data_IF_174456459243
#
_entry.id   IF_174456459243
#
_cell.length_a   1.000
_cell.length_b   1.000
_cell.length_c   1.000
_cell.angle_alpha   90.00
_cell.angle_beta   90.00
_cell.angle_gamma   90.00
#
_symmetry.space_group_name_H-M   'P 1'
#
loop_
_entity.id
_entity.type
_entity.pdbx_description
1 polymer ?
#
# COMPACT_ATOMS: atom_id res chain seq x y z
N UNK A 1 8.70 -12.12 6.83
CA UNK A 1 8.27 -11.15 7.31
C UNK A 1 6.79 -11.07 6.85
N UNK A 2 5.72 -11.39 7.58
CA UNK A 2 4.13 -11.68 6.96
C UNK A 2 3.53 -10.28 7.13
N UNK A 3 2.37 -10.35 6.33
CA UNK A 3 1.16 -8.39 6.40
C UNK A 3 0.87 -8.27 7.46
N UNK A 4 0.71 -9.46 8.79
CA UNK A 4 0.27 -9.24 10.02
C UNK A 4 1.73 -9.00 10.81
N UNK A 5 3.02 -9.22 10.84
CA UNK A 5 3.86 -8.62 11.24
C UNK A 5 4.61 -7.30 10.96
N UNK A 6 4.27 -6.79 9.35
CA UNK A 6 4.41 -5.58 8.57
C UNK A 6 3.27 -4.85 9.31
N UNK A 7 1.89 -4.77 9.52
CA UNK A 7 1.02 -3.80 10.02
C UNK A 7 1.49 -3.62 11.53
N UNK A 8 1.91 -5.01 12.19
CA UNK A 8 2.46 -4.65 13.82
C UNK A 8 3.49 -3.63 13.81
N UNK A 9 4.19 -3.94 13.07
CA UNK A 9 6.05 -3.16 13.22
C UNK A 9 5.08 -1.38 13.08
N UNK A 10 4.50 -0.98 12.16
CA UNK A 10 4.24 -0.09 11.47
C UNK A 10 3.15 0.26 12.56
N UNK A 11 2.59 0.00 13.67
CA UNK A 11 1.81 0.26 14.87
C UNK A 11 2.99 0.63 15.87
N UNK A 12 4.18 -0.03 15.96
CA UNK A 12 4.75 -0.31 17.26
C UNK A 12 6.08 0.60 16.99
N UNK A 13 6.92 0.72 15.50
CA UNK A 13 7.87 1.27 15.59
C UNK A 13 8.01 2.09 14.74
N UNK A 14 9.38 3.35 15.51
CA UNK A 14 9.21 4.51 14.45
C UNK A 14 10.10 4.67 13.27
N UNK A 15 10.25 3.50 12.57
CA UNK A 15 10.75 3.49 11.25
C UNK A 15 10.59 1.71 10.68
N UNK A 16 10.12 1.53 9.18
CA UNK A 16 10.07 0.29 8.81
C UNK A 16 11.21 -0.71 9.19
N UNK A 17 10.68 -1.80 9.01
CA UNK A 17 12.20 -2.92 9.11
C UNK A 17 13.23 -3.05 8.35
N UNK A 18 14.38 -3.01 8.46
CA UNK A 18 15.29 -3.13 7.36
C UNK A 18 15.51 -3.69 6.33
N UNK A 19 15.95 -3.47 4.87
CA UNK A 19 15.72 -4.40 4.06
C UNK A 19 14.44 -4.78 3.69
N UNK A 20 13.40 -4.22 3.40
CA UNK A 20 11.53 -3.75 3.16
C UNK A 20 12.39 -3.70 1.86
N UNK A 21 11.74 -3.87 0.36
CA UNK A 21 11.47 -2.99 -0.36
C UNK A 21 10.56 -1.97 -0.76
N UNK A 22 11.09 -1.22 -1.84
CA UNK A 22 9.80 0.21 -1.59
C UNK A 22 8.72 0.23 -1.53
N UNK A 23 8.04 -0.85 -2.62
CA UNK A 23 6.38 -1.09 -2.13
C UNK A 23 6.36 -1.60 -1.12
N UNK A 24 6.90 -2.58 0.12
CA UNK A 24 6.82 -2.80 1.77
C UNK A 24 7.06 -1.61 2.43
N UNK A 25 7.81 -1.21 2.55
CA UNK A 25 7.87 0.53 2.39
C UNK A 25 6.70 1.68 2.65
N UNK A 26 6.00 1.56 1.26
CA UNK A 26 5.06 2.81 1.04
C UNK A 26 3.62 1.89 1.75
N UNK A 27 3.68 1.01 1.68
CA UNK A 27 2.37 0.20 2.63
C UNK A 27 2.74 0.13 4.04
N UNK A 28 3.91 -0.31 4.94
CA UNK A 28 4.37 0.28 6.05
C UNK A 28 3.59 2.01 6.67
N UNK A 29 3.74 2.58 5.56
CA UNK A 29 3.96 4.10 5.63
C UNK A 29 2.58 4.29 5.62
N UNK A 30 1.76 3.70 4.70
CA UNK A 30 0.58 3.72 4.74
C UNK A 30 -0.19 3.11 6.19
N UNK A 31 -0.07 2.35 6.95
CA UNK A 31 -0.35 1.55 7.99
C UNK A 31 0.02 2.64 9.26
N UNK A 32 1.39 3.18 9.33
CA UNK A 32 1.37 4.03 10.13
C UNK A 32 0.53 5.10 10.02
N UNK A 33 0.09 5.69 9.01
CA UNK A 33 -0.61 6.97 8.81
C UNK A 33 0.36 7.79 8.49
N UNK A 34 1.39 7.66 7.94
CA UNK A 34 2.30 8.51 6.92
C UNK A 34 2.02 8.49 5.82
N UNK A 35 0.76 9.18 5.30
CA UNK A 35 0.25 8.94 3.65
C UNK A 35 1.27 9.71 2.95
N UNK A 36 1.70 10.99 3.01
CA UNK A 36 2.87 11.50 2.54
C UNK A 36 3.60 10.87 1.97
N UNK A 37 4.58 10.17 2.83
CA UNK A 37 5.68 9.25 2.68
C UNK A 37 5.19 7.88 1.82
N UNK A 38 3.93 7.48 2.16
CA UNK A 38 3.25 6.76 1.38
C UNK A 38 3.58 6.81 -0.28
N UNK A 39 2.83 8.08 -0.48
CA UNK A 39 2.39 8.73 -1.78
C UNK A 39 3.90 8.69 -2.14
N UNK A 40 4.89 9.40 -1.81
CA UNK A 40 6.47 9.50 -1.89
C UNK A 40 6.54 8.48 -2.78
N UNK A 41 6.81 7.34 -1.78
CA UNK A 41 7.41 5.75 -2.45
C UNK A 41 6.77 5.52 -3.55
N UNK A 42 5.63 5.36 -3.77
CA UNK A 42 4.74 5.06 -4.33
C UNK A 42 4.72 5.53 -5.42
N UNK A 43 4.68 6.67 -6.08
CA UNK A 43 5.02 7.35 -7.16
C UNK A 43 6.29 7.24 -7.69
N UNK A 44 7.85 6.75 -7.25
CA UNK A 44 8.22 6.33 -7.86
C UNK A 44 8.58 4.52 -8.45
N UNK A 45 7.58 4.10 -8.00
CA UNK A 45 7.26 2.45 -8.20
C UNK A 45 6.29 2.63 -9.53
N UNK A 46 7.24 3.14 -10.87
CA UNK A 46 6.25 2.82 -12.01
C UNK A 46 5.91 1.70 -13.06
N UNK A 47 5.32 0.59 -11.75
CA UNK A 47 4.61 -0.33 -12.61
C UNK A 47 2.95 -0.75 -11.76
N UNK A 48 2.62 -1.54 -11.89
CA UNK A 48 1.09 -2.21 -11.69
C UNK A 48 1.06 -2.28 -10.36
N UNK A 49 2.46 -2.53 -9.93
CA UNK A 49 2.49 -3.04 -8.15
C UNK A 49 2.28 -1.32 -7.33
N UNK A 50 3.10 -0.54 -7.76
CA UNK A 50 2.60 1.17 -7.66
C UNK A 50 1.28 1.68 -8.02
N UNK A 51 1.29 1.37 -8.64
CA UNK A 51 -0.14 1.58 -9.17
C UNK A 51 -1.54 1.25 -8.19
N UNK A 52 -1.07 -0.38 -8.11
CA UNK A 52 -2.08 -1.00 -6.86
C UNK A 52 -2.45 -0.19 -5.29
N UNK A 53 -1.07 -0.03 -4.95
CA UNK A 53 -0.63 0.81 -3.73
C UNK A 53 -1.12 2.56 -3.84
N UNK A 54 -0.90 3.12 -4.92
CA UNK A 54 -1.75 4.22 -4.95
C UNK A 54 -3.20 4.18 -5.26
N UNK A 55 -4.12 3.19 -5.50
CA UNK A 55 -5.26 3.01 -5.13
C UNK A 55 -5.77 3.00 -4.39
N UNK A 56 -4.74 1.90 -3.26
CA UNK A 56 -5.49 1.77 -2.07
C UNK A 56 -5.36 3.46 -1.15
N UNK A 57 -4.24 4.42 -1.54
CA UNK A 57 -3.94 5.14 -0.74
C UNK A 57 -5.43 6.27 -0.76
N UNK A 58 -5.79 6.76 -2.01
CA UNK A 58 -6.66 7.48 -2.78
C UNK A 58 -7.76 6.78 -1.88
N UNK A 59 -8.05 5.36 -1.80
CA UNK A 59 -8.99 4.97 -1.21
C UNK A 59 -9.12 4.98 -0.01
N UNK A 60 -8.28 4.75 1.08
CA UNK A 60 -8.23 5.23 2.48
C UNK A 60 -8.46 6.58 2.76
N UNK A 61 -7.90 7.74 1.63
CA UNK A 61 -8.40 9.28 1.62
C UNK A 61 -9.52 9.52 1.21
N UNK A 62 -10.54 8.44 0.61
CA UNK A 62 -11.82 8.83 0.41
C UNK A 62 -11.99 9.68 -1.02
N UNK A 63 -11.17 9.60 -1.76
CA UNK A 63 -10.68 10.20 -3.48
C UNK A 63 -11.10 8.90 -4.13
N UNK A 64 -12.71 8.32 -3.74
CA UNK A 64 -12.52 7.53 -5.20
C UNK A 64 -12.74 7.53 -6.63
N UNK A 65 -12.35 9.01 -6.86
CA UNK A 65 -11.97 9.03 -7.94
C UNK A 65 -10.75 8.60 -8.43
N UNK A 66 -9.77 8.93 -7.66
CA UNK A 66 -8.28 8.75 -8.15
C UNK A 66 -8.67 7.39 -7.78
N UNK A 67 -8.88 7.07 -6.72
CA UNK A 67 -8.65 5.19 -6.39
C UNK A 67 -9.11 4.57 -7.49
N UNK A 68 -10.02 4.80 -8.25
CA UNK A 68 -10.86 4.08 -9.42
C UNK A 68 -9.47 3.93 -10.40
N UNK A 69 -9.10 5.20 -10.91
CA UNK A 69 -8.06 5.69 -11.93
C UNK A 69 -6.49 4.73 -11.30
N UNK A 70 -6.23 4.49 -10.57
CA UNK A 70 -4.97 3.86 -9.93
C UNK A 70 -5.51 2.60 -10.11
N UNK A 71 -6.32 1.41 -9.45
CA UNK A 71 -6.91 0.84 -9.82
C UNK A 71 -6.90 0.37 -10.73
N UNK A 72 -7.60 1.05 -12.29
CA UNK A 72 -7.62 0.37 -13.41
C UNK A 72 -5.76 0.55 -13.98
N UNK A 73 -5.18 1.78 -13.47
CA UNK A 73 -3.91 1.50 -14.01
C UNK A 73 -2.87 0.34 -13.70
N UNK A 74 -3.39 -0.21 -12.15
CA UNK A 74 -2.89 -1.70 -12.21
C UNK A 74 -3.27 -2.69 -12.47
N UNK A 75 -4.26 -2.78 -13.38
CA UNK A 75 -5.27 -3.89 -14.18
C UNK A 75 -6.21 -4.66 -13.23
N UNK A 76 -6.88 -3.95 -12.05
CA UNK A 76 -7.17 -4.15 -10.97
C UNK A 76 -8.96 -3.40 -10.75
N UNK A 77 -9.88 -4.50 -10.73
CA UNK A 77 -11.39 -3.53 -10.29
C UNK A 77 -11.25 -2.92 -8.97
N UNK A 78 -12.17 -1.82 -9.34
CA UNK A 78 -12.07 -0.94 -7.85
C UNK A 78 -12.92 -1.75 -6.32
N UNK A 79 -12.46 -1.41 -5.56
CA UNK A 79 -13.57 -1.82 -4.59
C UNK A 79 -13.88 -0.63 -3.46
N UNK A 80 -14.61 -1.35 -2.22
CA UNK A 80 -15.22 -0.22 -1.76
C UNK A 80 -14.71 0.05 -0.60
N UNK A 81 -14.75 1.39 0.06
CA UNK A 81 -13.72 1.64 1.59
C UNK A 81 -14.00 0.91 2.80
N UNK A 82 -14.99 0.14 2.40
CA UNK A 82 -15.20 -1.12 3.83
C UNK A 82 -14.06 -2.29 3.29
N UNK A 83 -13.68 -2.14 2.22
CA UNK A 83 -12.65 -3.57 1.81
C UNK A 83 -11.39 -3.05 1.94
N UNK A 84 -10.95 -1.91 1.81
CA UNK A 84 -9.42 -1.20 2.11
C UNK A 84 -8.31 -1.96 2.98
N UNK A 85 -8.82 -2.68 4.28
CA UNK A 85 -7.68 -3.29 4.91
C UNK A 85 -7.63 -4.89 4.29
N UNK A 86 -8.21 -5.59 3.93
CA UNK A 86 -8.24 -6.42 2.88
C UNK A 86 -7.25 -6.39 1.65
N UNK A 87 -7.53 -5.24 1.24
CA UNK A 87 -6.76 -4.62 -0.07
C UNK A 87 -5.24 -4.60 0.48
N UNK A 88 -5.23 -3.81 1.27
CA UNK A 88 -3.56 -4.03 1.87
C UNK A 88 -3.02 -5.21 2.37
N UNK A 89 -4.32 -6.07 2.64
CA UNK A 89 -3.19 -7.64 3.13
C UNK A 89 -2.60 -7.82 2.17
N UNK A 90 -3.71 -8.09 0.79
CA UNK A 90 -3.56 -8.96 -0.28
C UNK A 90 -2.09 -8.22 -1.12
N UNK A 91 -2.28 -6.80 -1.22
CA UNK A 91 -0.63 -6.07 -1.35
C UNK A 91 0.11 -6.84 -0.55
N UNK A 92 0.17 -5.91 0.24
CA UNK A 92 1.81 -6.63 1.32
C UNK A 92 1.82 -8.17 1.31
N UNK A 93 0.74 -9.29 1.14
CA UNK A 93 0.97 -10.45 0.90
C UNK A 93 1.90 -10.74 -0.83
N UNK A 94 1.93 -9.88 -1.69
CA UNK A 94 2.10 -10.02 -2.79
C UNK A 94 4.06 -9.41 -2.37
N UNK A 95 3.79 -8.26 -2.30
CA UNK A 95 5.00 -7.11 -2.01
C UNK A 95 5.91 -8.11 -1.00
N UNK A 96 6.00 -9.21 -0.07
CA UNK A 96 6.64 -9.61 0.61
C UNK A 96 7.30 -11.10 -0.12
N UNK A 97 5.78 -11.90 -0.51
CA UNK A 97 6.39 -12.79 -1.21
C UNK A 97 7.62 -12.45 -2.28
N UNK A 98 7.64 -11.70 -3.39
CA UNK A 98 8.61 -11.11 -4.69
C UNK A 98 9.74 -11.22 -3.90
N UNK A 99 10.16 -11.29 -3.22
CA UNK A 99 11.65 -11.13 -3.13
C UNK A 99 12.66 -11.30 -4.16
#
# INVERSE_FOLDING_TARGET
MTPAELKQSALKDARPPAGLSEAAQALWHLKKGDWEKAHAIAQDIHDAQGAWIHGLLHLVEGDLGNARYWFAEAGRPSVKPAQADAVWDEIAAEVLAGR
#
